data_IF_547419629004
#
_entry.id   IF_547419629004
#
_cell.length_a   1.000
_cell.length_b   1.000
_cell.length_c   1.000
_cell.angle_alpha   90.00
_cell.angle_beta   90.00
_cell.angle_gamma   90.00
#
_symmetry.space_group_name_H-M   'P 1'
#
loop_
_entity.id
_entity.type
_entity.pdbx_description
1 polymer ?
#
# COMPACT_ATOMS: atom_id res chain seq x y z
N UNK A 1 -3.19 2.57 -27.01
CA UNK A 1 -1.90 3.10 -26.58
C UNK A 1 -1.65 2.54 -25.31
N UNK A 2 -1.15 2.87 -24.20
CA UNK A 2 -0.72 2.47 -23.21
C UNK A 2 -2.15 1.81 -22.41
N UNK A 3 -3.08 2.06 -22.18
CA UNK A 3 -4.16 2.12 -21.65
C UNK A 3 -4.97 0.34 -22.16
N UNK A 4 -5.00 0.53 -23.38
CA UNK A 4 -5.56 -0.31 -23.71
C UNK A 4 -4.55 -2.30 -24.12
N UNK A 5 -3.34 -1.42 -24.11
CA UNK A 5 -2.60 -2.64 -23.66
C UNK A 5 -2.79 -3.28 -22.00
N UNK A 6 -2.42 -2.53 -21.07
CA UNK A 6 -2.92 -2.47 -19.81
C UNK A 6 -4.34 -3.41 -19.60
N UNK A 7 -5.34 -3.06 -19.96
CA UNK A 7 -6.70 -3.55 -20.14
C UNK A 7 -6.77 -4.88 -20.87
N UNK A 8 -5.76 -5.02 -22.00
CA UNK A 8 -5.81 -6.26 -22.76
C UNK A 8 -5.16 -7.47 -22.06
N UNK A 9 -4.09 -6.69 -20.49
CA UNK A 9 -3.30 -7.86 -19.62
C UNK A 9 -4.20 -8.09 -18.87
N UNK A 10 -4.75 -6.92 -18.10
CA UNK A 10 -5.06 -7.52 -16.98
C UNK A 10 -6.46 -8.00 -17.19
N UNK A 11 -7.20 -8.33 -18.29
CA UNK A 11 -8.73 -9.02 -18.60
C UNK A 11 -8.16 -10.25 -19.21
N UNK A 12 -6.88 -10.73 -19.76
CA UNK A 12 -6.44 -11.80 -20.25
C UNK A 12 -4.74 -11.94 -19.97
N UNK A 13 -4.48 -12.59 -18.90
CA UNK A 13 -3.25 -12.66 -18.07
C UNK A 13 -2.59 -13.99 -19.16
N UNK A 14 -1.38 -13.09 -19.54
CA UNK A 14 -0.34 -14.22 -20.68
C UNK A 14 1.05 -13.84 -20.21
N UNK A 15 1.96 -14.44 -20.38
CA UNK A 15 3.08 -13.53 -20.81
C UNK A 15 2.97 -13.09 -22.05
N UNK A 16 2.83 -12.94 -23.32
CA UNK A 16 2.30 -12.36 -24.61
C UNK A 16 2.10 -11.17 -24.00
N UNK A 17 1.41 -10.63 -23.36
CA UNK A 17 0.38 -9.37 -23.07
C UNK A 17 0.61 -8.81 -21.84
N UNK A 18 1.76 -9.29 -21.10
CA UNK A 18 2.43 -9.03 -20.43
C UNK A 18 3.93 -8.17 -20.89
N UNK A 19 4.22 -8.68 -21.73
CA UNK A 19 5.72 -8.42 -22.47
C UNK A 19 4.89 -7.46 -23.36
N UNK A 20 3.68 -7.03 -24.23
CA UNK A 20 3.04 -6.50 -24.78
C UNK A 20 2.86 -5.16 -24.29
N UNK A 21 2.71 -5.30 -22.54
CA UNK A 21 2.16 -4.36 -22.06
C UNK A 21 3.63 -3.17 -21.45
N UNK A 22 4.30 -4.38 -20.98
CA UNK A 22 5.74 -3.98 -20.50
C UNK A 22 6.31 -2.92 -21.85
N UNK A 23 6.35 -3.24 -22.54
CA UNK A 23 6.89 -2.43 -24.13
C UNK A 23 6.61 -1.51 -24.15
N UNK A 24 4.91 -1.46 -24.08
CA UNK A 24 4.35 0.08 -24.31
C UNK A 24 4.25 0.81 -23.72
N UNK A 25 4.73 0.17 -22.09
CA UNK A 25 4.94 1.31 -21.28
C UNK A 25 6.19 1.74 -21.14
N UNK A 26 7.29 1.26 -21.70
CA UNK A 26 8.97 2.10 -21.76
C UNK A 26 8.59 3.21 -22.97
N UNK A 27 7.86 2.47 -23.68
CA UNK A 27 7.69 3.48 -25.37
C UNK A 27 7.08 4.71 -24.99
N UNK A 28 6.07 4.58 -23.85
CA UNK A 28 5.16 5.40 -23.29
C UNK A 28 5.93 6.52 -22.43
N UNK A 29 7.10 6.04 -21.94
CA UNK A 29 7.77 6.43 -20.78
C UNK A 29 8.74 7.43 -21.44
N UNK A 30 9.64 6.81 -22.43
CA UNK A 30 10.39 7.25 -23.02
C UNK A 30 10.06 8.71 -24.36
N UNK A 31 8.40 8.55 -24.15
CA UNK A 31 8.28 9.78 -25.18
C UNK A 31 7.88 10.54 -24.50
N UNK A 32 7.33 10.46 -22.99
CA UNK A 32 7.15 11.58 -21.57
C UNK A 32 8.49 11.93 -21.48
N UNK A 33 9.51 11.21 -21.64
CA UNK A 33 10.82 12.10 -21.27
C UNK A 33 11.33 12.98 -22.38
N UNK A 34 11.15 12.77 -23.25
CA UNK A 34 11.42 13.63 -24.23
C UNK A 34 10.40 14.72 -24.40
N UNK A 35 9.08 14.76 -24.24
CA UNK A 35 8.30 15.94 -24.09
C UNK A 35 8.33 16.83 -23.27
N UNK A 36 9.10 16.03 -21.85
CA UNK A 36 9.27 17.17 -20.82
C UNK A 36 10.31 17.95 -20.90
N UNK A 37 11.81 17.33 -21.54
CA UNK A 37 13.21 18.25 -21.28
C UNK A 37 12.40 19.69 -22.73
N UNK A 38 11.66 18.67 -23.40
CA UNK A 38 10.81 20.13 -24.17
C UNK A 38 10.27 21.17 -23.88
N UNK A 39 9.44 20.69 -22.81
CA UNK A 39 8.75 21.54 -22.06
C UNK A 39 9.34 22.25 -20.94
N UNK A 40 10.15 21.96 -20.47
CA UNK A 40 11.74 22.57 -19.47
C UNK A 40 11.97 23.98 -20.52
N UNK A 41 12.16 23.99 -21.81
CA UNK A 41 12.36 25.07 -22.33
C UNK A 41 11.85 26.15 -22.66
N UNK A 42 10.83 26.36 -22.02
CA UNK A 42 9.58 27.05 -22.28
C UNK A 42 9.51 28.08 -20.94
N UNK A 43 9.90 29.18 -21.09
CA UNK A 43 9.81 29.87 -20.01
C UNK A 43 8.31 30.74 -19.48
N UNK A 44 8.13 29.85 -18.04
CA UNK A 44 6.86 29.68 -17.71
C UNK A 44 6.17 31.23 -17.21
N UNK A 45 6.93 32.22 -17.14
CA UNK A 45 6.59 33.71 -16.99
C UNK A 45 5.64 34.47 -17.63
N UNK A 46 5.72 33.84 -18.74
CA UNK A 46 5.33 34.39 -20.03
C UNK A 46 3.64 33.78 -20.72
N UNK A 47 3.07 32.72 -20.12
CA UNK A 47 2.54 32.20 -20.41
C UNK A 47 1.54 32.23 -19.43
N UNK A 48 0.04 32.00 -20.22
CA UNK A 48 -1.47 31.99 -19.59
C UNK A 48 -1.03 31.01 -18.22
N UNK A 49 -1.76 31.08 -17.56
CA UNK A 49 -1.60 30.42 -16.25
C UNK A 49 -2.01 28.46 -16.31
N UNK A 50 -3.65 28.96 -17.16
CA UNK A 50 -3.59 27.24 -17.54
C UNK A 50 -2.47 26.47 -18.53
N UNK A 51 -1.73 26.95 -19.39
CA UNK A 51 -0.42 26.87 -19.78
C UNK A 51 0.24 26.73 -18.86
N UNK A 52 0.59 27.60 -18.43
CA UNK A 52 1.64 27.44 -16.91
C UNK A 52 1.73 25.99 -16.12
N UNK A 53 0.37 26.14 -15.82
CA UNK A 53 -0.18 24.40 -14.77
C UNK A 53 -0.10 23.35 -15.84
N UNK A 54 0.14 23.17 -16.93
CA UNK A 54 -0.25 21.82 -17.79
C UNK A 54 1.09 21.40 -17.86
N UNK A 55 2.23 22.91 -18.07
CA UNK A 55 3.77 22.34 -18.69
C UNK A 55 4.17 21.88 -17.07
N UNK A 56 3.70 22.65 -15.83
CA UNK A 56 3.93 22.04 -14.39
C UNK A 56 3.73 20.69 -14.75
N UNK A 57 2.42 20.17 -14.36
CA UNK A 57 2.03 18.78 -14.26
C UNK A 57 2.99 18.42 -15.16
N UNK A 58 3.17 18.93 -16.53
CA UNK A 58 4.01 17.56 -17.31
C UNK A 58 5.78 17.13 -17.03
N UNK A 59 5.77 18.44 -16.65
CA UNK A 59 7.64 18.40 -15.94
C UNK A 59 7.60 17.61 -14.13
N UNK A 60 6.05 17.25 -14.09
CA UNK A 60 6.71 16.60 -12.81
C UNK A 60 6.50 15.12 -13.14
N UNK A 61 7.69 14.48 -12.51
CA UNK A 61 8.20 13.30 -12.65
C UNK A 61 9.19 12.92 -11.79
N UNK A 62 9.62 11.74 -11.33
CA UNK A 62 10.56 11.04 -10.50
C UNK A 62 11.23 10.10 -11.19
N UNK A 63 10.88 9.86 -13.09
CA UNK A 63 11.46 8.78 -13.61
C UNK A 63 12.97 9.11 -13.70
N UNK A 64 14.01 8.38 -13.81
CA UNK A 64 15.46 8.56 -14.08
C UNK A 64 15.65 8.40 -16.03
N UNK A 65 16.85 9.57 -15.90
CA UNK A 65 16.86 9.47 -17.71
C UNK A 65 17.35 8.25 -18.39
N UNK A 66 18.15 7.63 -17.37
CA UNK A 66 18.72 5.91 -17.63
C UNK A 66 17.52 4.99 -17.84
N UNK A 67 17.00 4.79 -19.18
CA UNK A 67 15.83 3.33 -19.10
C UNK A 67 16.51 2.01 -18.53
N UNK A 68 17.44 1.64 -17.94
CA UNK A 68 17.74 0.41 -17.33
C UNK A 68 17.38 0.85 -16.25
N UNK A 69 17.46 1.34 -15.28
CA UNK A 69 17.32 1.76 -13.59
C UNK A 69 15.28 1.62 -14.13
N UNK A 70 14.95 2.13 -14.90
CA UNK A 70 13.34 2.48 -15.06
C UNK A 70 12.84 0.63 -14.92
N UNK A 71 13.45 0.32 -16.08
CA UNK A 71 13.53 -1.24 -16.52
C UNK A 71 12.83 -1.94 -15.13
N UNK A 72 14.73 -1.87 -14.46
CA UNK A 72 14.73 -2.55 -12.59
C UNK A 72 13.74 -2.40 -12.36
N UNK A 73 12.97 -0.78 -11.88
CA UNK A 73 12.52 -0.56 -10.57
C UNK A 73 10.70 -1.00 -11.24
N UNK A 74 10.58 -1.55 -12.20
CA UNK A 74 9.98 -2.30 -13.10
C UNK A 74 9.50 -3.72 -12.51
N UNK A 75 10.65 -4.23 -12.81
CA UNK A 75 10.68 -5.58 -12.52
C UNK A 75 10.92 -5.79 -11.15
N UNK A 76 11.81 -5.21 -10.18
CA UNK A 76 11.03 -4.98 -9.06
C UNK A 76 9.79 -5.25 -8.37
N UNK A 77 9.08 -4.16 -8.53
CA UNK A 77 7.88 -3.99 -8.08
C UNK A 77 7.33 -5.16 -8.63
N UNK A 78 7.15 -6.02 -9.72
CA UNK A 78 6.49 -7.20 -10.48
C UNK A 78 7.25 -7.99 -9.63
N UNK A 79 8.24 -8.20 -9.51
CA UNK A 79 8.91 -9.51 -8.32
C UNK A 79 8.06 -9.19 -6.92
N UNK A 80 8.05 -8.15 -6.56
CA UNK A 80 7.29 -8.48 -5.18
C UNK A 80 6.07 -8.44 -5.11
N UNK A 81 5.36 -8.12 -6.46
CA UNK A 81 4.08 -8.63 -6.77
C UNK A 81 3.70 -9.85 -6.48
N UNK A 82 4.67 -10.15 -7.16
CA UNK A 82 4.21 -11.62 -7.39
C UNK A 82 4.86 -12.44 -5.95
N UNK A 83 5.36 -12.14 -5.53
CA UNK A 83 5.84 -12.96 -3.99
C UNK A 83 4.68 -12.49 -3.17
N UNK A 84 3.85 -11.96 -3.42
CA UNK A 84 2.97 -10.84 -2.50
C UNK A 84 1.90 -12.40 -2.59
N UNK A 85 1.22 -12.47 -4.00
CA UNK A 85 0.21 -12.68 -4.83
C UNK A 85 0.35 -14.36 -4.82
N UNK A 86 1.53 -14.70 -4.86
CA UNK A 86 2.04 -16.58 -4.86
C UNK A 86 2.20 -16.73 -3.52
N UNK A 87 2.15 -15.87 -2.57
CA UNK A 87 2.43 -17.03 -1.33
C UNK A 87 1.64 -17.71 -0.31
N UNK A 88 2.42 -19.18 -0.35
CA UNK A 88 1.58 -19.57 0.54
C UNK A 88 1.93 -19.84 2.11
N UNK A 89 1.17 -19.60 3.12
CA UNK A 89 1.49 -20.10 4.52
C UNK A 89 1.60 -21.35 4.51
N UNK A 90 2.02 -22.48 5.60
CA UNK A 90 1.66 -23.31 6.15
C UNK A 90 1.74 -23.32 7.51
N UNK A 91 0.73 -23.67 8.15
CA UNK A 91 0.59 -24.18 9.71
C UNK A 91 1.17 -25.13 10.08
N UNK A 92 1.73 -25.39 11.17
CA UNK A 92 2.36 -26.69 12.22
C UNK A 92 1.60 -27.54 11.77
N UNK A 93 0.20 -27.83 11.47
CA UNK A 93 -0.56 -29.18 11.30
C UNK A 93 -0.38 -29.36 10.01
N UNK A 94 0.34 -28.50 9.11
CA UNK A 94 0.94 -29.16 7.49
C UNK A 94 -0.34 -28.85 6.61
N UNK A 95 -1.16 -27.60 7.16
CA UNK A 95 -2.30 -26.69 6.37
C UNK A 95 -1.62 -25.97 5.64
N UNK A 96 -1.57 -25.57 4.36
CA UNK A 96 -1.45 -24.24 3.48
C UNK A 96 -2.53 -23.85 3.11
N UNK A 97 -2.32 -22.32 3.16
CA UNK A 97 -3.24 -21.32 2.50
C UNK A 97 -2.65 -20.10 1.89
N UNK A 98 -3.42 -19.97 0.88
CA UNK A 98 -3.15 -18.31 0.17
C UNK A 98 -3.62 -17.57 0.83
N UNK A 99 -3.24 -15.82 1.04
CA UNK A 99 -3.50 -15.02 1.40
C UNK A 99 -5.52 -14.78 1.04
N UNK A 100 -5.51 -15.10 -0.43
CA UNK A 100 -7.03 -14.67 -0.84
C UNK A 100 -7.19 -15.65 -1.33
N UNK A 101 -8.76 -16.62 -0.67
CA UNK A 101 -9.62 -16.17 0.27
C UNK A 101 -9.23 -16.50 1.70
N UNK A 102 -8.26 -17.47 1.62
CA UNK A 102 -8.28 -18.27 2.69
C UNK A 102 -7.43 -17.94 4.00
N UNK A 103 -6.65 -17.34 4.37
CA UNK A 103 -6.00 -16.57 5.37
C UNK A 103 -6.99 -15.75 5.67
N UNK A 104 -7.45 -14.40 4.74
CA UNK A 104 -8.62 -13.73 4.68
C UNK A 104 -9.77 -13.94 5.80
N UNK A 105 -10.22 -14.93 5.49
CA UNK A 105 -11.38 -15.97 5.95
C UNK A 105 -10.81 -15.92 7.70
N UNK A 106 -9.83 -16.64 7.71
CA UNK A 106 -9.12 -17.12 9.09
C UNK A 106 -9.24 -15.71 9.75
N UNK A 107 -8.56 -15.04 9.39
CA UNK A 107 -8.35 -13.63 9.89
C UNK A 107 -9.37 -13.00 10.58
N UNK A 108 -10.79 -13.04 9.99
CA UNK A 108 -11.76 -12.20 9.78
C UNK A 108 -13.00 -12.68 10.89
N UNK A 109 -12.66 -14.51 10.64
CA UNK A 109 -13.94 -15.06 11.59
C UNK A 109 -13.40 -15.92 12.28
N UNK A 110 -12.22 -16.24 12.50
CA UNK A 110 -11.84 -17.23 13.69
C UNK A 110 -11.56 -16.50 14.98
N UNK A 111 -11.86 -17.11 16.37
CA UNK A 111 -11.93 -16.20 17.19
C UNK A 111 -11.02 -17.20 17.90
N UNK A 112 -10.40 -17.85 17.56
CA UNK A 112 -9.32 -18.91 18.35
C UNK A 112 -7.66 -18.22 18.01
N UNK A 113 -7.21 -17.19 19.71
CA UNK A 113 -5.92 -16.48 19.38
C UNK A 113 -4.98 -17.09 18.80
N UNK A 114 -4.98 -18.58 19.14
CA UNK A 114 -3.39 -19.09 18.94
C UNK A 114 -3.40 -19.10 17.42
N UNK A 115 -4.23 -19.95 16.98
CA UNK A 115 -4.71 -19.88 15.26
C UNK A 115 -4.63 -18.60 14.91
N UNK A 116 -5.21 -17.71 15.27
CA UNK A 116 -4.85 -15.91 14.22
C UNK A 116 -3.72 -15.36 15.10
N UNK A 117 -2.42 -16.03 16.20
CA UNK A 117 -1.49 -15.78 16.41
C UNK A 117 -0.65 -16.29 15.11
N UNK A 118 -0.42 -17.29 14.98
CA UNK A 118 0.22 -18.71 13.98
C UNK A 118 0.18 -17.90 12.58
N UNK A 119 -1.27 -17.84 12.47
CA UNK A 119 -1.27 -17.52 10.63
C UNK A 119 -0.95 -16.23 10.30
N UNK A 120 -1.15 -15.05 11.66
CA UNK A 120 -0.61 -13.86 11.37
C UNK A 120 0.61 -13.70 11.29
N UNK A 121 1.98 -14.58 12.23
CA UNK A 121 3.21 -14.55 12.15
C UNK A 121 3.36 -15.39 10.86
N UNK A 122 2.80 -16.13 10.64
CA UNK A 122 3.56 -17.47 9.57
C UNK A 122 3.49 -16.81 8.31
N UNK A 123 2.40 -15.50 7.96
CA UNK A 123 2.26 -14.74 7.07
C UNK A 123 3.30 -14.21 6.68
N UNK A 124 3.67 -13.67 7.53
CA UNK A 124 4.79 -12.51 7.58
C UNK A 124 6.38 -13.21 7.40
N UNK A 125 6.64 -14.40 8.33
CA UNK A 125 7.58 -15.17 7.91
C UNK A 125 7.93 -15.65 6.33
N UNK A 126 6.56 -15.62 6.48
CA UNK A 126 6.72 -15.96 4.53
C UNK A 126 7.16 -15.68 3.38
N UNK A 127 6.35 -14.23 3.48
CA UNK A 127 6.02 -13.20 2.59
C UNK A 127 7.15 -11.82 2.89
N UNK A 128 6.85 -11.68 3.90
CA UNK A 128 7.75 -10.45 4.20
C UNK A 128 9.78 -10.12 4.08
N UNK A 129 10.29 -11.50 4.49
CA UNK A 129 11.91 -11.78 4.67
C UNK A 129 12.06 -11.28 2.70
N UNK A 130 11.07 -12.46 1.88
CA UNK A 130 11.18 -12.25 0.62
C UNK A 130 11.08 -11.28 -0.06
N UNK A 131 10.29 -10.02 0.42
CA UNK A 131 9.98 -8.92 -0.24
C UNK A 131 11.52 -7.98 0.00
N UNK A 132 12.40 -7.62 1.13
CA UNK A 132 12.71 -7.17 1.94
C UNK A 132 14.13 -6.57 1.48
N UNK A 133 15.05 -7.21 0.45
CA UNK A 133 15.98 -6.85 -0.71
C UNK A 133 15.55 -6.13 -1.36
N UNK A 134 14.35 -6.45 -2.36
CA UNK A 134 13.78 -6.62 -3.25
C UNK A 134 13.05 -4.32 -2.88
N UNK A 135 12.54 -4.49 -2.16
CA UNK A 135 11.71 -3.42 -1.36
C UNK A 135 12.64 -1.90 -1.16
N UNK A 136 14.22 -2.66 -0.66
CA UNK A 136 15.71 -1.81 -0.23
C UNK A 136 16.13 -1.28 -1.69
N UNK A 137 15.92 -2.39 -2.59
CA UNK A 137 16.94 -1.62 -3.69
C UNK A 137 15.75 -0.76 -5.01
N UNK A 138 14.71 -1.29 -4.71
CA UNK A 138 13.16 -0.31 -5.15
C UNK A 138 13.56 0.74 -4.99
N UNK A 139 13.51 1.25 -3.75
CA UNK A 139 13.57 2.15 -3.13
C UNK A 139 14.59 3.66 -3.08
N UNK A 140 16.20 2.70 -3.35
CA UNK A 140 16.99 3.50 -3.79
C UNK A 140 16.96 3.71 -5.14
N UNK A 141 16.65 3.52 -6.15
CA UNK A 141 16.67 3.64 -7.50
C UNK A 141 15.46 4.65 -7.63
N UNK A 142 14.29 4.69 -7.04
CA UNK A 142 13.24 5.43 -6.89
C UNK A 142 13.79 6.60 -6.63
N UNK A 143 14.98 6.82 -5.45
CA UNK A 143 14.96 7.82 -5.11
C UNK A 143 15.98 8.68 -6.15
N UNK A 144 17.29 7.56 -6.85
CA UNK A 144 18.11 8.06 -7.63
C UNK A 144 17.21 8.73 -9.25
N UNK A 145 16.15 8.09 -9.33
CA UNK A 145 15.12 9.19 -10.40
C UNK A 145 14.48 10.22 -9.49
N UNK A 146 13.98 10.27 -8.22
CA UNK A 146 13.80 11.89 -7.60
C UNK A 146 15.41 12.82 -7.72
N UNK A 147 16.09 12.42 -7.49
CA UNK A 147 17.32 13.37 -7.55
C UNK A 147 17.77 13.49 -8.86
N UNK A 148 17.64 12.89 -9.79
CA UNK A 148 18.31 13.26 -11.20
C UNK A 148 17.36 14.41 -11.53
N UNK A 149 16.03 14.66 -10.81
CA UNK A 149 14.70 15.31 -11.41
C UNK A 149 14.69 16.56 -10.11
N UNK A 150 15.87 17.05 -9.19
CA UNK A 150 15.70 17.81 -8.62
C UNK A 150 14.99 18.00 -7.32
N UNK A 151 14.00 16.51 -6.80
CA UNK A 151 13.64 15.92 -5.24
C UNK A 151 14.52 15.83 -4.66
N UNK A 152 14.39 16.09 -3.65
CA UNK A 152 15.19 15.65 -2.03
C UNK A 152 15.21 13.92 -1.94
N UNK A 153 14.09 13.28 -2.39
CA UNK A 153 13.40 11.86 -2.50
C UNK A 153 12.64 11.77 -3.15
N UNK A 154 12.57 10.41 -3.87
CA UNK A 154 11.16 10.00 -3.77
C UNK A 154 9.81 10.36 -3.55
N UNK A 155 9.48 10.19 -2.04
CA UNK A 155 8.03 10.69 -1.01
C UNK A 155 8.06 12.69 -1.45
N UNK A 156 8.91 13.55 -1.56
CA UNK A 156 8.73 14.43 -1.64
C UNK A 156 8.03 14.74 -3.83
N UNK A 157 8.25 13.88 -4.09
CA UNK A 157 7.63 13.98 -5.61
C UNK A 157 6.22 13.33 -5.66
N UNK A 158 6.40 11.87 -4.66
CA UNK A 158 5.13 11.62 -4.50
C UNK A 158 3.74 12.55 -3.42
N UNK A 159 4.44 13.36 -2.89
CA UNK A 159 3.43 14.23 -2.11
C UNK A 159 3.04 15.70 -3.01
N UNK A 160 4.23 15.96 -4.26
CA UNK A 160 4.03 16.61 -4.86
C UNK A 160 2.95 16.35 -6.33
N UNK A 161 2.75 15.01 -6.77
CA UNK A 161 2.26 14.65 -7.47
C UNK A 161 0.77 14.40 -6.95
N UNK A 162 0.47 13.67 -5.68
CA UNK A 162 -0.63 13.22 -5.51
C UNK A 162 -1.90 14.67 -4.73
N UNK A 163 -0.49 15.08 -4.36
CA UNK A 163 -1.41 16.52 -3.76
C UNK A 163 -1.28 17.63 -4.62
N UNK A 164 -0.69 17.65 -5.60
CA UNK A 164 -0.60 18.67 -6.30
C UNK A 164 0.12 20.18 -5.86
N UNK A 165 1.48 19.77 -5.21
CA UNK A 165 2.21 20.72 -4.69
C UNK A 165 1.60 21.32 -3.42
N UNK A 166 0.47 20.71 -2.74
CA UNK A 166 -0.41 21.71 -1.25
C UNK A 166 0.71 21.99 -0.72
N UNK A 167 0.72 23.20 -0.11
CA UNK A 167 1.67 23.47 0.97
C UNK A 167 1.40 22.84 2.59
N UNK A 168 2.53 22.66 3.04
CA UNK A 168 2.07 21.94 4.32
C UNK A 168 1.84 21.10 4.51
N UNK A 169 1.32 20.20 3.50
CA UNK A 169 0.96 18.59 3.78
C UNK A 169 1.00 17.78 5.14
N UNK A 170 1.99 17.83 5.44
CA UNK A 170 2.72 16.96 6.48
C UNK A 170 2.06 17.59 7.79
N UNK A 171 2.05 19.29 8.01
CA UNK A 171 1.07 19.90 9.15
C UNK A 171 -0.17 19.34 8.87
N UNK A 172 -0.92 19.22 7.71
CA UNK A 172 -2.31 19.33 7.42
C UNK A 172 -2.99 17.62 8.08
N UNK A 173 -1.91 16.77 7.37
CA UNK A 173 -2.34 15.27 8.47
C UNK A 173 -2.12 15.25 9.71
N UNK A 174 -0.90 16.09 10.12
CA UNK A 174 -0.97 15.67 11.20
C UNK A 174 -1.95 16.66 12.21
N UNK A 175 -2.60 17.57 12.26
CA UNK A 175 -3.50 18.42 12.51
C UNK A 175 -4.56 17.10 12.38
N UNK A 176 -4.88 17.02 11.64
CA UNK A 176 -6.40 16.20 10.87
C UNK A 176 -6.17 15.03 12.00
N UNK A 177 -5.03 14.26 11.80
CA UNK A 177 -4.58 12.78 13.68
C UNK A 177 -4.89 13.88 14.45
N UNK A 178 -4.91 14.52 14.79
CA UNK A 178 -4.94 15.42 16.23
C UNK A 178 -6.12 15.96 16.46
N UNK A 179 -7.15 16.00 15.37
CA UNK A 179 -8.53 16.27 15.69
C UNK A 179 -8.89 14.72 15.83
N UNK A 180 -9.04 13.71 15.12
CA UNK A 180 -9.25 12.18 15.43
C UNK A 180 -9.11 11.61 16.33
N UNK A 181 -7.52 11.90 16.85
CA UNK A 181 -6.97 10.96 17.76
C UNK A 181 -8.28 11.03 19.09
N UNK A 182 -8.36 11.50 19.46
CA UNK A 182 -9.38 12.11 20.68
C UNK A 182 -10.17 10.90 20.74
N UNK A 183 -11.53 10.65 19.64
CA UNK A 183 -11.88 9.75 19.12
C UNK A 183 -11.50 8.28 18.59
N UNK A 184 -10.46 7.98 17.96
CA UNK A 184 -9.83 7.19 18.10
C UNK A 184 -9.14 6.11 19.32
N UNK A 185 -8.79 7.33 19.97
CA UNK A 185 -8.36 6.80 21.38
C UNK A 185 -9.55 5.80 22.52
N UNK A 186 -10.60 7.01 22.57
CA UNK A 186 -11.93 6.34 22.85
C UNK A 186 -12.55 4.77 22.58
N UNK A 187 -12.49 5.15 21.13
CA UNK A 187 -12.55 3.78 20.25
C UNK A 187 -11.94 2.51 20.68
N UNK A 188 -10.42 2.61 20.53
CA UNK A 188 -9.49 1.93 20.60
C UNK A 188 -9.43 1.59 22.71
N UNK A 189 -9.97 1.89 23.23
CA UNK A 189 -9.87 1.53 24.59
C UNK A 189 -11.18 1.21 25.04
N UNK A 190 -12.31 1.31 24.41
CA UNK A 190 -13.28 0.38 24.72
C UNK A 190 -13.36 -1.39 24.00
N UNK A 191 -12.48 -0.85 22.53
CA UNK A 191 -12.22 -2.24 21.43
C UNK A 191 -11.13 -3.18 22.79
N UNK A 192 -10.50 -2.44 23.08
CA UNK A 192 -9.05 -3.39 23.71
C UNK A 192 -9.96 -3.86 24.90
N UNK A 193 -11.07 -3.31 25.82
CA UNK A 193 -11.63 -3.84 26.87
C UNK A 193 -12.93 -5.00 26.59
N UNK A 194 -13.59 -4.68 25.24
CA UNK A 194 -14.33 -5.76 25.18
C UNK A 194 -13.27 -7.02 24.68
N UNK A 195 -12.33 -7.20 23.48
CA UNK A 195 -11.04 -8.04 23.79
C UNK A 195 -10.86 -8.60 24.86
N UNK A 196 -10.15 -7.98 25.46
CA UNK A 196 -9.57 -8.33 27.01
C UNK A 196 -11.11 -9.45 27.45
N UNK A 197 -12.34 -8.68 27.73
CA UNK A 197 -12.96 -9.62 28.00
C UNK A 197 -13.75 -11.00 28.01
N UNK A 198 -13.63 -11.47 25.98
CA UNK A 198 -13.69 -11.98 25.33
C UNK A 198 -12.38 -13.42 25.46
N UNK A 199 -11.32 -12.87 25.05
CA UNK A 199 -10.28 -13.32 25.07
C UNK A 199 -9.45 -13.58 26.76
N UNK A 200 -9.80 -12.46 27.37
CA UNK A 200 -8.76 -12.57 28.81
C UNK A 200 -7.69 -12.10 29.20
N UNK A 201 -7.34 -11.59 29.92
CA UNK A 201 -5.74 -10.97 30.46
C UNK A 201 -4.69 -11.48 29.83
N UNK A 202 -4.68 -13.31 29.81
CA UNK A 202 -3.12 -13.76 29.43
C UNK A 202 -3.28 -13.26 27.82
N UNK A 203 -4.24 -13.06 26.93
CA UNK A 203 -3.57 -12.89 25.59
C UNK A 203 -4.30 -11.17 25.27
N UNK A 204 -4.72 -10.51 25.59
CA UNK A 204 -4.96 -9.26 26.19
C UNK A 204 -4.26 -8.57 26.74
N UNK A 205 -3.12 -7.69 27.18
CA UNK A 205 -2.54 -7.49 28.32
C UNK A 205 -2.60 -6.52 29.01
N UNK A 206 -1.75 -5.87 30.04
CA UNK A 206 -2.10 -4.61 31.28
C UNK A 206 -1.34 -3.29 30.19
N UNK A 207 -0.76 -4.04 28.98
CA UNK A 207 0.65 -2.61 28.56
C UNK A 207 0.05 -1.50 27.73
N UNK A 208 -1.61 -2.01 27.34
CA UNK A 208 -2.28 -0.73 27.01
C UNK A 208 -2.38 -0.94 25.11
N UNK A 209 -1.84 -1.85 25.13
CA UNK A 209 -2.02 -1.99 23.35
C UNK A 209 -2.96 -3.16 23.25
N UNK A 210 -3.09 -3.22 21.92
CA UNK A 210 -4.08 -5.05 20.97
C UNK A 210 -3.52 -5.33 20.59
N UNK A 211 -3.18 -6.57 20.80
CA UNK A 211 -2.68 -7.37 19.79
C UNK A 211 -2.96 -7.51 18.12
N UNK A 212 -2.15 -7.19 17.23
CA UNK A 212 -2.59 -7.22 16.15
C UNK A 212 -3.61 -8.21 15.32
N UNK A 213 -3.64 -9.04 15.63
CA UNK A 213 -3.99 -10.34 15.14
C UNK A 213 -5.65 -10.42 15.23
N UNK A 214 -5.69 -9.61 16.61
CA UNK A 214 -7.34 -9.82 17.16
C UNK A 214 -8.42 -9.03 16.60
N UNK A 215 -7.32 -8.16 15.94
CA UNK A 215 -8.69 -7.44 14.89
C UNK A 215 -9.30 -7.50 13.83
N UNK A 216 -9.15 -9.11 13.32
CA UNK A 216 -10.43 -9.54 11.95
C UNK A 216 -9.74 -9.00 10.75
N UNK A 217 -8.53 -8.72 10.65
CA UNK A 217 -7.84 -8.19 9.69
C UNK A 217 -6.32 -8.75 9.70
N UNK A 218 -5.66 -8.94 8.64
CA UNK A 218 -3.86 -9.33 8.42
C UNK A 218 -3.19 -8.27 8.68
N UNK A 219 -3.85 -7.43 8.90
CA UNK A 219 -2.79 -5.76 9.40
C UNK A 219 -4.06 -4.76 10.14
N UNK A 220 -4.85 -5.39 10.43
CA UNK A 220 -5.47 -4.11 11.67
C UNK A 220 -6.06 -3.18 10.92
N UNK A 221 -6.10 -3.22 9.58
CA UNK A 221 -6.50 -1.93 8.67
C UNK A 221 -8.34 -1.08 8.96
N UNK A 222 -9.28 -2.25 9.36
CA UNK A 222 -10.04 -2.60 9.37
C UNK A 222 -11.06 -3.19 10.95
N UNK A 223 -11.90 -2.67 11.46
CA UNK A 223 -11.76 -3.78 12.60
C UNK A 223 -13.64 -4.13 12.58
N UNK A 224 -14.37 -3.73 11.44
CA UNK A 224 -15.68 -4.45 11.39
C UNK A 224 -16.34 -5.67 11.52
N UNK A 225 -15.11 -6.60 11.14
CA UNK A 225 -15.16 -7.76 11.02
C UNK A 225 -15.25 -8.49 12.76
N UNK A 226 -14.91 -7.86 13.90
CA UNK A 226 -15.20 -8.28 15.28
C UNK A 226 -16.24 -7.37 15.68
N UNK A 227 -17.26 -7.19 14.81
CA UNK A 227 -18.50 -6.61 15.56
C UNK A 227 -19.25 -7.95 16.77
N UNK A 228 -19.16 -9.00 16.25
CA UNK A 228 -20.00 -9.79 17.27
C UNK A 228 -18.99 -9.78 18.71
N UNK A 229 -17.76 -9.29 18.79
CA UNK A 229 -17.43 -8.99 20.42
C UNK A 229 -17.37 -7.57 20.70
N UNK A 230 -17.53 -6.44 19.47
CA UNK A 230 -17.07 -5.33 20.30
C UNK A 230 -18.83 -4.52 20.18
N UNK A 231 -19.63 -5.09 19.97
CA UNK A 231 -21.40 -4.37 19.80
C UNK A 231 -21.32 -4.19 21.48
N UNK A 232 -22.11 -2.97 21.23
CA UNK A 232 -22.76 -2.46 22.51
C UNK A 232 -23.72 -2.80 22.99
N UNK A 233 -24.92 -3.58 21.87
CA UNK A 233 -26.35 -4.07 22.68
C UNK A 233 -26.19 -5.37 21.82
N UNK A 234 -25.92 -6.12 22.49
CA UNK A 234 -25.27 -7.95 21.47
C UNK A 234 -27.09 -8.25 21.88
N UNK A 235 -27.95 -7.87 22.93
CA UNK A 235 -29.71 -8.19 22.53
C UNK A 235 -30.48 -7.54 21.93
N UNK A 236 -30.08 -6.50 21.25
CA UNK A 236 -30.48 -5.97 20.37
C UNK A 236 -30.40 -6.18 18.77
N UNK A 237 -29.24 -7.04 18.38
CA UNK A 237 -28.89 -7.60 16.78
C UNK A 237 -29.60 -9.14 16.27
N UNK A 238 -30.38 -9.89 17.43
CA UNK A 238 -31.02 -10.60 17.16
C UNK A 238 -33.06 -10.71 16.93
N UNK A 239 -33.09 -9.17 16.89
CA UNK A 239 -34.39 -8.65 16.55
C UNK A 239 -34.49 -8.08 14.77
N UNK A 240 -33.60 -8.56 13.88
CA UNK A 240 -33.35 -8.35 12.43
C UNK A 240 -33.00 -9.23 11.50
#
# INVERSE_FOLDING_TARGET
GLALAEWTYKTNISDHNRDKFTDTTIRFQEWRLRRMEEAKRFNLKYLSDRTRRQLSLLTMFAISKDSRINRQISQLQADMEDIYNTGHTCLRNGSCFALEPEIINIMSYSRDPDLLQEVWVEWRNKVGPNIKQHYTEFIDLLNAGALENGYADYSQYWKQELFYGTPDLDKIVDDLWANIRPLYLQLHAYVRRKLRHFYGSSVVGNDGTIPAQLLGNMWAQHWSTILDIVNAFPERSEER
#
